data_IF_876361562870
#
_entry.id   IF_876361562870
#
_cell.length_a   1.000
_cell.length_b   1.000
_cell.length_c   1.000
_cell.angle_alpha   90.00
_cell.angle_beta   90.00
_cell.angle_gamma   90.00
#
_symmetry.space_group_name_H-M   'P 1'
#
loop_
_entity.id
_entity.type
_entity.pdbx_description
1 polymer ?
#
# COMPACT_ATOMS: atom_id res chain seq x y z
N UNK A 1 18.18 -27.22 4.40
CA UNK A 1 17.56 -27.64 3.15
C UNK A 1 16.90 -26.39 2.60
N UNK A 2 17.58 -26.27 1.37
CA UNK A 2 17.42 -25.40 0.05
C UNK A 2 16.32 -25.81 -0.59
N UNK A 3 15.58 -24.82 -1.01
CA UNK A 3 14.38 -25.20 -2.19
C UNK A 3 12.82 -24.37 -1.55
N UNK A 4 12.37 -23.39 -2.38
CA UNK A 4 11.00 -23.65 -2.72
C UNK A 4 9.98 -22.41 -2.92
N UNK A 5 11.25 -21.26 -2.59
CA UNK A 5 10.83 -19.74 -2.98
C UNK A 5 10.78 -18.94 -3.72
N UNK A 6 12.01 -19.04 -5.01
CA UNK A 6 12.52 -18.55 -6.33
C UNK A 6 11.20 -18.39 -7.45
N UNK A 7 10.30 -19.38 -7.51
CA UNK A 7 9.05 -19.20 -8.42
C UNK A 7 8.01 -18.27 -8.61
N UNK A 8 7.74 -17.63 -7.76
CA UNK A 8 6.37 -16.73 -7.45
C UNK A 8 6.50 -15.51 -7.58
N UNK A 9 7.14 -14.94 -7.52
CA UNK A 9 7.57 -13.00 -7.49
C UNK A 9 7.59 -12.83 -8.81
N UNK A 10 7.80 -12.96 -9.65
CA UNK A 10 7.88 -12.60 -11.47
C UNK A 10 6.07 -13.14 -11.85
N UNK A 11 5.41 -14.13 -11.38
CA UNK A 11 4.50 -14.50 -11.85
C UNK A 11 3.38 -13.44 -11.63
N UNK A 12 3.28 -12.58 -10.59
CA UNK A 12 2.05 -11.70 -10.21
C UNK A 12 2.65 -10.50 -11.06
N UNK A 13 3.84 -10.20 -11.73
CA UNK A 13 4.06 -9.15 -12.08
C UNK A 13 4.15 -8.91 -13.76
N UNK A 14 4.18 -10.48 -14.23
CA UNK A 14 3.58 -10.70 -15.38
C UNK A 14 2.59 -11.00 -15.60
N UNK A 15 1.41 -11.48 -14.52
CA UNK A 15 0.05 -11.39 -14.70
C UNK A 15 -0.63 -9.63 -14.55
N UNK A 16 -0.13 -8.87 -14.22
CA UNK A 16 -0.26 -7.51 -13.84
C UNK A 16 0.09 -7.27 -15.26
N UNK A 17 1.35 -7.36 -16.20
CA UNK A 17 1.74 -6.81 -16.95
C UNK A 17 0.68 -7.78 -18.39
N UNK A 18 0.49 -8.84 -18.14
CA UNK A 18 -0.79 -9.49 -19.26
C UNK A 18 -1.88 -8.84 -19.33
N UNK A 19 -2.34 -8.96 -18.23
CA UNK A 19 -4.08 -7.76 -17.57
C UNK A 19 -4.13 -6.90 -17.89
N UNK A 20 -2.99 -6.00 -18.12
CA UNK A 20 -2.69 -4.73 -18.52
C UNK A 20 -2.62 -5.11 -19.98
N UNK A 21 -1.69 -6.17 -20.98
CA UNK A 21 -1.44 -6.19 -22.38
C UNK A 21 -2.92 -6.57 -22.53
N UNK A 22 -3.93 -6.70 -22.31
CA UNK A 22 -4.73 -7.49 -22.56
C UNK A 22 -6.40 -6.26 -23.01
N UNK A 23 -6.12 -5.45 -21.56
CA UNK A 23 -6.76 -4.56 -22.02
C UNK A 23 -6.31 -3.66 -22.86
N UNK A 24 -5.29 -3.38 -23.48
CA UNK A 24 -4.80 -2.16 -24.49
C UNK A 24 -4.93 -2.34 -25.55
N UNK A 25 -5.55 -3.93 -26.06
CA UNK A 25 -5.91 -4.01 -27.20
C UNK A 25 -7.04 -3.43 -27.85
N UNK A 26 -8.01 -2.90 -26.91
CA UNK A 26 -9.58 -2.32 -26.83
C UNK A 26 -9.20 -0.78 -27.24
N UNK A 27 -8.14 -0.10 -27.24
CA UNK A 27 -8.67 1.12 -27.26
C UNK A 27 -7.20 2.24 -28.04
N UNK A 28 -7.20 2.62 -29.31
CA UNK A 28 -6.33 3.33 -29.72
C UNK A 28 -6.46 4.95 -29.89
N UNK A 29 -5.05 5.71 -29.81
CA UNK A 29 -4.61 7.13 -30.22
C UNK A 29 -5.07 7.93 -29.24
N UNK A 30 -4.40 9.17 -29.42
CA UNK A 30 -3.41 10.29 -30.36
C UNK A 30 -3.36 11.42 -29.26
N UNK A 31 -2.38 12.18 -29.19
CA UNK A 31 -1.59 13.63 -30.42
C UNK A 31 -0.85 13.74 -29.46
N UNK A 32 0.71 13.88 -30.62
CA UNK A 32 1.00 15.15 -30.62
C UNK A 32 1.88 16.36 -29.67
N UNK A 33 2.61 16.69 -29.64
CA UNK A 33 3.29 17.63 -29.44
C UNK A 33 4.96 17.67 -29.14
N UNK A 34 5.58 18.92 -29.22
CA UNK A 34 7.21 18.28 -29.67
C UNK A 34 8.03 18.54 -28.85
N UNK A 35 9.34 17.91 -28.25
CA UNK A 35 10.82 18.13 -27.66
C UNK A 35 10.93 18.96 -26.35
N UNK A 36 11.74 18.11 -25.49
CA UNK A 36 12.87 18.59 -25.14
C UNK A 36 14.24 17.66 -24.39
N UNK A 37 14.94 17.06 -25.60
CA UNK A 37 15.81 16.29 -24.41
C UNK A 37 17.17 17.09 -23.34
N UNK A 38 16.81 17.05 -22.59
CA UNK A 38 17.78 17.48 -21.46
C UNK A 38 18.35 16.14 -21.04
N UNK A 39 19.86 15.61 -21.38
CA UNK A 39 20.26 15.17 -20.74
C UNK A 39 20.63 15.28 -19.28
N UNK A 40 20.46 13.82 -18.32
CA UNK A 40 20.83 14.24 -17.24
C UNK A 40 23.13 14.26 -16.85
N UNK A 41 22.99 15.46 -16.29
CA UNK A 41 24.20 15.99 -16.16
C UNK A 41 25.42 15.23 -15.53
N UNK A 42 24.92 14.05 -15.12
CA UNK A 42 26.18 13.36 -14.59
C UNK A 42 26.72 11.84 -15.85
N UNK A 43 26.21 12.46 -16.83
CA UNK A 43 26.86 11.15 -17.75
C UNK A 43 28.38 11.85 -18.47
N UNK A 44 28.80 11.72 -17.73
CA UNK A 44 31.02 12.29 -18.01
C UNK A 44 31.21 11.73 -18.91
N UNK A 45 31.36 10.35 -19.54
CA UNK A 45 32.06 9.57 -20.68
C UNK A 45 30.88 8.75 -21.00
N UNK A 46 30.42 8.82 -22.30
CA UNK A 46 30.16 7.78 -23.07
C UNK A 46 31.09 7.05 -23.74
N UNK A 47 31.70 5.93 -24.01
CA UNK A 47 32.60 5.17 -24.70
C UNK A 47 32.44 5.21 -26.09
N UNK A 48 32.73 5.25 -27.11
CA UNK A 48 32.69 5.82 -27.99
C UNK A 48 33.04 4.10 -28.41
N UNK A 49 31.01 4.00 -29.15
CA UNK A 49 31.49 2.71 -30.18
C UNK A 49 31.88 2.65 -31.72
N UNK A 50 32.02 2.23 -32.01
CA UNK A 50 32.38 2.08 -33.01
C UNK A 50 31.05 2.13 -33.94
N UNK A 51 31.08 2.98 -35.30
CA UNK A 51 29.56 3.65 -36.16
C UNK A 51 28.85 2.90 -36.57
N UNK A 52 29.44 1.61 -36.88
CA UNK A 52 28.71 0.24 -37.27
C UNK A 52 27.61 -0.60 -36.04
N UNK A 53 28.35 -0.16 -34.65
CA UNK A 53 28.04 -1.03 -33.66
C UNK A 53 26.52 0.45 -33.04
N UNK A 54 26.39 0.96 -33.55
CA UNK A 54 25.45 1.90 -32.95
C UNK A 54 23.94 1.63 -33.77
N UNK A 55 23.08 1.15 -33.30
CA UNK A 55 21.71 1.22 -32.86
C UNK A 55 20.84 2.43 -33.41
N UNK A 56 21.13 2.97 -34.47
CA UNK A 56 20.29 4.11 -34.99
C UNK A 56 18.84 3.96 -35.42
N UNK A 57 17.96 2.79 -34.59
CA UNK A 57 16.63 2.76 -35.27
C UNK A 57 16.58 3.26 -33.99
N UNK A 58 15.03 4.36 -34.67
CA UNK A 58 14.27 5.13 -33.58
C UNK A 58 13.75 4.33 -32.65
N UNK A 59 13.76 5.58 -31.41
CA UNK A 59 13.11 4.85 -30.30
C UNK A 59 11.65 4.14 -30.57
N UNK A 60 10.87 4.55 -31.18
CA UNK A 60 9.72 3.43 -31.97
C UNK A 60 10.08 2.47 -32.24
N UNK A 61 11.33 2.69 -33.48
CA UNK A 61 11.50 1.03 -34.01
C UNK A 61 12.07 -0.41 -32.88
N UNK A 62 12.68 0.56 -32.04
CA UNK A 62 13.54 -0.10 -31.07
C UNK A 62 12.44 -0.54 -29.70
N UNK A 63 11.13 -0.03 -29.85
CA UNK A 63 9.69 -0.40 -29.13
C UNK A 63 9.63 -1.23 -29.62
N UNK A 64 9.25 -1.62 -31.18
CA UNK A 64 8.04 -1.85 -32.24
C UNK A 64 9.26 -3.60 -31.95
N UNK A 65 10.38 -3.92 -31.87
CA UNK A 65 11.53 -4.75 -32.20
C UNK A 65 11.62 -5.65 -30.51
N UNK A 66 10.87 -4.70 -29.00
CA UNK A 66 10.62 -5.17 -27.98
C UNK A 66 9.44 -5.97 -27.76
N UNK A 67 8.61 -5.11 -28.37
CA UNK A 67 7.05 -5.60 -28.63
C UNK A 67 7.38 -6.94 -29.46
N UNK A 68 7.85 -7.08 -30.63
CA UNK A 68 7.60 -8.45 -31.09
C UNK A 68 8.40 -9.29 -30.73
N UNK A 69 9.21 -9.04 -30.01
CA UNK A 69 9.95 -10.37 -29.25
C UNK A 69 9.19 -10.70 -28.18
N UNK A 70 8.48 -9.79 -27.20
CA UNK A 70 7.36 -9.93 -26.77
C UNK A 70 6.36 -10.82 -26.55
N UNK A 71 5.73 -10.35 -28.04
CA UNK A 71 4.63 -10.81 -28.32
C UNK A 71 5.10 -12.60 -29.07
N UNK A 72 6.13 -12.98 -29.21
CA UNK A 72 6.32 -14.22 -29.62
C UNK A 72 6.80 -15.04 -28.18
N UNK A 73 6.36 -14.50 -27.06
CA UNK A 73 6.41 -15.75 -26.24
C UNK A 73 5.26 -16.28 -25.58
N UNK A 74 4.32 -16.62 -26.29
CA UNK A 74 2.94 -17.39 -25.89
C UNK A 74 3.37 -18.27 -24.73
N UNK A 75 4.55 -18.88 -24.30
CA UNK A 75 4.61 -19.35 -22.80
C UNK A 75 4.58 -18.42 -21.48
N UNK A 76 4.59 -17.36 -21.98
CA UNK A 76 4.14 -16.39 -20.88
C UNK A 76 3.19 -16.06 -20.73
N UNK A 77 2.05 -15.88 -21.54
CA UNK A 77 0.69 -15.80 -21.72
C UNK A 77 -0.02 -17.77 -21.17
N UNK A 78 0.41 -18.02 -21.40
CA UNK A 78 0.17 -19.57 -21.28
C UNK A 78 0.40 -19.87 -19.86
N UNK A 79 1.83 -19.79 -19.52
CA UNK A 79 2.11 -19.97 -17.50
C UNK A 79 0.98 -19.05 -17.20
N UNK A 80 0.52 -17.57 -17.42
CA UNK A 80 -0.37 -16.60 -16.91
C UNK A 80 -1.36 -17.08 -16.62
N UNK A 81 -2.20 -18.07 -17.65
CA UNK A 81 -3.38 -18.56 -18.21
C UNK A 81 -3.71 -19.88 -17.24
N UNK A 82 -2.54 -20.57 -16.89
CA UNK A 82 -2.94 -21.93 -16.07
C UNK A 82 -2.07 -21.39 -14.66
N UNK A 83 -2.22 -20.30 -13.92
CA UNK A 83 -1.46 -20.00 -12.80
C UNK A 83 -2.64 -20.37 -12.13
N UNK A 84 -2.90 -20.69 -11.31
CA UNK A 84 -4.00 -21.37 -9.97
C UNK A 84 -2.98 -20.86 -9.00
N UNK A 85 -3.20 -19.84 -7.92
CA UNK A 85 -2.75 -19.50 -6.78
C UNK A 85 -3.32 -20.77 -5.75
N UNK A 86 -2.62 -21.11 -5.10
CA UNK A 86 -3.37 -22.16 -4.00
C UNK A 86 -4.06 -21.04 -2.74
N UNK A 87 -5.07 -21.18 -2.12
CA UNK A 87 -5.44 -20.25 -1.38
C UNK A 87 -4.79 -20.80 0.17
N UNK A 88 -4.14 -19.77 1.05
CA UNK A 88 -3.77 -20.14 1.93
C UNK A 88 -4.42 -20.10 3.24
N UNK A 89 -3.98 -21.04 3.88
CA UNK A 89 -4.46 -21.89 4.93
C UNK A 89 -4.69 -20.60 6.21
N UNK A 90 -5.66 -20.85 7.31
CA UNK A 90 -5.40 -19.38 8.11
C UNK A 90 -4.15 -19.76 8.83
N UNK A 91 -3.96 -21.06 9.17
CA UNK A 91 -2.17 -21.19 10.09
C UNK A 91 -1.56 -20.96 9.33
N UNK A 92 -1.49 -20.76 8.57
CA UNK A 92 -0.11 -20.62 7.55
C UNK A 92 -0.01 -18.84 7.37
N UNK A 93 -1.33 -18.04 7.02
CA UNK A 93 -1.70 -16.51 7.38
C UNK A 93 -0.73 -16.17 8.94
N UNK A 94 -1.09 -17.19 9.64
CA UNK A 94 -0.38 -16.90 11.74
C UNK A 94 0.44 -16.66 11.55
N UNK A 95 0.87 -18.00 10.59
CA UNK A 95 2.52 -18.24 11.08
C UNK A 95 3.60 -17.20 10.29
N UNK A 96 3.02 -16.84 9.37
CA UNK A 96 3.60 -15.40 8.63
C UNK A 96 3.27 -14.53 9.20
N UNK A 97 2.49 -13.95 9.98
CA UNK A 97 2.37 -13.07 10.64
C UNK A 97 3.34 -12.82 12.01
N UNK A 98 3.22 -14.02 13.08
CA UNK A 98 3.96 -14.16 14.15
C UNK A 98 5.32 -14.10 13.61
N UNK A 99 6.07 -14.19 12.50
CA UNK A 99 7.33 -15.05 12.41
C UNK A 99 7.66 -13.13 11.87
N UNK A 100 6.94 -12.34 11.46
CA UNK A 100 7.57 -11.03 10.74
C UNK A 100 6.91 -9.97 11.81
N UNK A 101 6.70 -10.04 13.18
CA UNK A 101 6.15 -8.96 13.85
C UNK A 101 6.93 -8.08 14.38
N UNK A 102 8.30 -8.46 14.23
CA UNK A 102 9.99 -7.46 13.78
C UNK A 102 9.69 -6.56 12.69
N UNK A 103 8.91 -6.78 11.70
CA UNK A 103 8.83 -6.03 10.19
C UNK A 103 9.78 -5.89 9.54
N UNK A 104 10.22 -4.24 9.96
CA UNK A 104 11.28 -3.74 9.40
C UNK A 104 12.67 -4.02 9.85
N UNK A 105 13.17 -4.82 10.85
CA UNK A 105 13.90 -5.27 11.48
C UNK A 105 14.04 -6.68 10.92
N UNK A 106 13.21 -7.68 10.12
CA UNK A 106 13.12 -9.10 9.87
C UNK A 106 13.25 -9.33 7.90
N UNK A 107 14.44 -9.73 7.80
CA UNK A 107 14.68 -10.53 6.42
C UNK A 107 13.66 -10.82 6.45
N UNK A 108 12.62 -11.89 6.75
CA UNK A 108 11.98 -12.86 6.54
C UNK A 108 10.87 -11.82 6.49
N UNK A 109 10.39 -10.84 6.89
CA UNK A 109 8.96 -9.70 6.27
C UNK A 109 9.20 -9.21 5.05
N UNK A 110 10.26 -9.13 4.75
CA UNK A 110 10.90 -8.26 3.33
C UNK A 110 10.47 -9.53 2.32
N UNK A 111 11.33 -10.97 2.13
CA UNK A 111 10.48 -12.32 1.72
C UNK A 111 9.74 -12.04 1.26
N UNK A 112 8.99 -12.29 2.44
CA UNK A 112 7.62 -12.54 2.18
C UNK A 112 6.47 -11.54 1.42
N UNK A 113 7.20 -10.23 1.80
CA UNK A 113 6.42 -9.50 0.75
C UNK A 113 7.26 -9.24 -0.69
N UNK A 114 8.13 -9.81 -0.96
CA UNK A 114 8.80 -9.66 -2.14
C UNK A 114 7.56 -10.79 -3.19
N UNK A 115 7.03 -9.85 -4.75
CA UNK A 115 6.04 -10.15 -5.09
C UNK A 115 4.58 -9.82 -4.81
N UNK A 116 4.48 -8.98 -4.10
CA UNK A 116 3.11 -9.09 -2.97
C UNK A 116 2.57 -7.80 -3.06
N UNK A 117 1.70 -7.32 -3.73
CA UNK A 117 1.01 -6.14 -3.49
C UNK A 117 0.62 -5.66 -1.99
N UNK A 118 1.72 -4.67 -1.55
CA UNK A 118 1.48 -4.05 0.11
C UNK A 118 0.50 -3.33 0.31
N UNK A 119 -0.12 -3.25 1.17
CA UNK A 119 -1.46 -2.15 1.50
C UNK A 119 -0.58 -0.48 1.19
N UNK A 120 0.41 -0.10 1.15
CA UNK A 120 1.33 1.12 1.36
C UNK A 120 1.78 1.60 -0.36
N UNK A 121 1.55 0.19 -1.08
CA UNK A 121 1.61 0.79 -2.36
C UNK A 121 -0.01 0.51 -3.17
N UNK A 122 -0.86 0.07 -2.39
CA UNK A 122 -2.17 0.08 -3.49
C UNK A 122 -2.69 1.06 -3.97
N UNK A 123 -2.40 2.37 -3.29
CA UNK A 123 -2.49 3.54 -4.40
C UNK A 123 -2.14 3.69 -5.65
N UNK A 124 -0.77 3.32 -5.59
CA UNK A 124 -0.02 3.60 -6.60
C UNK A 124 0.00 2.31 -7.77
N UNK A 125 -0.49 1.54 -7.23
CA UNK A 125 -1.10 0.24 -8.12
C UNK A 125 -2.47 0.57 -8.38
N UNK A 126 -3.56 1.37 -7.94
CA UNK A 126 -4.24 1.91 -8.86
C UNK A 126 -4.32 3.07 -9.17
N UNK A 127 -3.50 3.62 -9.35
CA UNK A 127 -3.42 4.71 -10.18
C UNK A 127 -2.33 4.31 -11.47
N UNK A 128 -1.65 3.25 -11.74
CA UNK A 128 -0.53 3.08 -11.83
C UNK A 128 -1.53 2.56 -13.62
N UNK A 129 -1.17 2.96 -14.74
CA UNK A 129 -1.67 2.48 -15.81
C UNK A 129 -1.34 0.83 -15.96
N UNK A 130 -2.79 -0.10 -16.01
CA UNK A 130 -2.50 -1.13 -16.18
C UNK A 130 -1.58 -1.68 -17.32
N UNK A 131 -2.03 -0.92 -18.79
CA UNK A 131 -1.08 -1.07 -19.96
C UNK A 131 -0.20 -0.63 -20.07
N UNK A 132 0.26 0.52 -19.14
CA UNK A 132 2.05 0.53 -19.25
C UNK A 132 1.84 1.13 -17.99
N UNK A 133 2.74 -0.46 -16.72
CA UNK A 133 2.58 -0.38 -15.32
C UNK A 133 3.96 0.64 -15.33
N UNK A 134 3.90 1.04 -14.04
CA UNK A 134 5.34 1.50 -13.82
C UNK A 134 6.42 0.48 -13.69
N UNK A 135 7.50 0.70 -14.09
CA UNK A 135 8.05 0.03 -14.35
C UNK A 135 8.80 -0.07 -13.26
N UNK A 136 9.12 1.00 -12.12
CA UNK A 136 10.08 1.25 -10.85
C UNK A 136 8.82 1.00 -9.83
N UNK A 137 7.36 0.93 -10.14
CA UNK A 137 6.55 0.24 -9.09
C UNK A 137 6.79 -0.87 -9.24
N UNK A 138 6.69 -1.86 -10.33
CA UNK A 138 7.06 -3.04 -10.57
C UNK A 138 8.27 -4.00 -9.68
N UNK A 139 9.05 -3.10 -9.76
CA UNK A 139 10.39 -3.50 -9.36
C UNK A 139 10.48 -3.31 -8.05
N UNK A 140 9.98 -1.93 -7.64
CA UNK A 140 10.12 -2.30 -6.21
C UNK A 140 8.92 -3.29 -5.37
N UNK A 141 8.00 -3.31 -5.93
CA UNK A 141 7.10 -4.93 -6.14
C UNK A 141 8.10 -6.29 -5.60
N UNK A 142 8.49 -6.17 -6.33
CA UNK A 142 9.39 -7.94 -6.84
C UNK A 142 10.45 -7.61 -6.08
N UNK A 143 11.40 -6.35 -5.69
CA UNK A 143 12.31 -6.48 -5.26
C UNK A 143 12.20 -5.54 -3.96
N UNK A 144 11.80 -5.69 -2.92
CA UNK A 144 11.26 -4.86 -1.79
C UNK A 144 12.83 -4.68 -0.78
N UNK A 145 13.52 -5.48 -0.84
CA UNK A 145 14.88 -5.30 -0.33
C UNK A 145 15.82 -4.25 -0.92
N UNK A 146 15.93 -4.69 -2.40
CA UNK A 146 16.90 -4.00 -3.19
C UNK A 146 16.13 -2.40 -3.20
N UNK A 147 15.24 -1.90 -3.08
CA UNK A 147 14.45 -0.67 -3.34
C UNK A 147 14.19 -0.41 -1.33
N UNK A 148 14.72 -0.34 -0.95
CA UNK A 148 14.95 0.06 0.81
C UNK A 148 15.11 1.52 0.90
N UNK A 149 13.62 2.20 1.01
CA UNK A 149 13.65 3.61 0.91
C UNK A 149 13.95 4.29 2.37
N UNK A 150 15.15 4.61 2.28
CA UNK A 150 15.65 5.44 4.07
C UNK A 150 15.60 7.17 4.02
N UNK A 151 14.45 7.58 4.19
CA UNK A 151 14.83 9.09 4.43
C UNK A 151 14.55 9.46 6.04
N UNK A 152 14.83 10.91 5.96
CA UNK A 152 14.72 11.38 7.90
C UNK A 152 13.39 11.09 7.91
N UNK A 153 12.26 11.38 7.09
CA UNK A 153 11.12 10.91 8.12
C UNK A 153 10.87 9.68 7.95
N UNK A 154 11.07 8.38 7.58
CA UNK A 154 11.33 7.01 7.38
C UNK A 154 11.65 7.11 8.88
N UNK A 155 13.02 7.26 8.60
CA UNK A 155 13.85 7.33 9.91
C UNK A 155 13.48 7.72 10.90
N UNK A 156 12.79 8.43 10.89
CA UNK A 156 11.97 9.30 12.21
C UNK A 156 10.55 8.53 12.81
N UNK A 157 10.09 8.19 11.69
CA UNK A 157 8.71 7.31 11.88
C UNK A 157 9.39 5.84 12.53
N UNK A 158 10.20 5.50 12.12
CA UNK A 158 10.58 3.73 12.48
C UNK A 158 11.41 4.49 13.91
N UNK A 159 11.64 4.99 14.30
CA UNK A 159 12.39 5.37 15.69
C UNK A 159 10.93 5.50 16.88
N UNK A 160 10.29 6.57 16.48
CA UNK A 160 9.09 6.81 17.61
C UNK A 160 7.67 6.31 17.87
N UNK A 161 7.34 4.92 16.44
CA UNK A 161 6.73 4.21 16.06
C UNK A 161 6.04 3.86 17.47
N UNK A 162 7.05 2.89 18.28
CA UNK A 162 7.28 2.10 19.31
C UNK A 162 6.99 3.15 20.82
N UNK A 163 7.10 4.35 20.24
CA UNK A 163 6.60 5.21 21.38
C UNK A 163 4.99 5.59 21.08
N UNK A 164 4.98 6.31 19.76
CA UNK A 164 3.59 6.54 19.52
C UNK A 164 2.50 5.79 20.42
N UNK A 165 2.93 3.95 19.96
CA UNK A 165 1.91 2.90 19.95
C UNK A 165 1.50 2.80 21.28
N UNK A 166 2.92 3.29 22.52
CA UNK A 166 2.25 3.39 24.23
C UNK A 166 1.78 4.40 24.55
N UNK A 167 2.03 5.72 23.86
CA UNK A 167 1.14 6.67 23.91
C UNK A 167 -0.29 6.42 24.03
N UNK A 168 -0.54 5.87 22.55
CA UNK A 168 -2.26 5.70 21.94
C UNK A 168 -2.62 4.63 22.88
N UNK A 169 -1.94 3.10 23.43
CA UNK A 169 -2.40 2.67 23.85
C UNK A 169 -3.32 2.63 25.32
N UNK A 170 -2.43 4.29 26.01
CA UNK A 170 -2.35 4.88 27.51
C UNK A 170 -3.69 5.44 27.22
N UNK A 171 -3.96 6.33 26.13
CA UNK A 171 -4.94 7.41 26.13
C UNK A 171 -6.28 6.31 25.48
N UNK A 172 -6.31 5.41 24.69
CA UNK A 172 -7.14 4.68 24.79
C UNK A 172 -7.99 3.89 25.68
N UNK A 173 -6.72 2.82 26.53
CA UNK A 173 -7.20 2.00 27.62
C UNK A 173 -8.19 3.44 29.01
N UNK A 174 -7.96 4.77 28.55
CA UNK A 174 -8.35 5.04 29.55
C UNK A 174 -9.95 5.42 29.06
N UNK A 175 -10.62 5.07 28.07
CA UNK A 175 -12.10 5.10 26.72
C UNK A 175 -12.39 4.00 26.55
N UNK A 176 -11.82 2.80 27.02
CA UNK A 176 -12.01 1.40 26.56
C UNK A 176 -11.35 0.17 27.50
N UNK A 177 -12.62 -0.44 28.29
CA UNK A 177 -11.87 -1.27 29.14
C UNK A 177 -11.52 -2.59 28.47
N UNK A 178 -10.09 -3.19 28.94
CA UNK A 178 -9.44 -3.78 28.80
C UNK A 178 -8.85 -3.73 27.30
N UNK A 179 -8.50 -2.43 27.11
CA UNK A 179 -7.77 -2.08 25.84
C UNK A 179 -6.18 -2.78 25.79
N UNK A 180 -5.94 -3.03 24.94
CA UNK A 180 -4.64 -3.65 24.34
C UNK A 180 -3.98 -3.31 22.70
N UNK A 181 -2.92 -3.12 22.52
CA UNK A 181 -2.39 -2.61 21.42
C UNK A 181 -0.94 -3.88 21.34
N UNK A 182 -0.94 -4.64 20.44
CA UNK A 182 0.07 -5.42 20.06
C UNK A 182 1.08 -5.24 18.65
N UNK A 183 1.64 -5.63 18.38
CA UNK A 183 2.81 -5.48 17.73
C UNK A 183 2.42 -6.43 16.63
N UNK A 184 2.09 -6.05 15.36
CA UNK A 184 1.69 -6.86 14.26
C UNK A 184 2.79 -7.53 13.17
N UNK A 185 2.37 -8.17 12.65
CA UNK A 185 3.34 -8.61 11.54
C UNK A 185 3.07 -8.47 9.57
N UNK A 186 3.37 -9.29 9.02
CA UNK A 186 2.53 -9.15 8.01
C UNK A 186 1.08 -10.36 7.65
N UNK A 187 0.25 -9.80 7.52
CA UNK A 187 -0.99 -10.61 7.08
C UNK A 187 -1.42 -10.39 5.78
N UNK A 188 -1.16 -11.89 4.68
CA UNK A 188 -1.56 -12.05 4.15
C UNK A 188 -3.22 -12.37 3.57
N UNK A 189 -3.88 -12.47 2.45
CA UNK A 189 -5.34 -12.47 2.09
C UNK A 189 -4.98 -14.07 1.61
N UNK A 190 -6.02 -14.89 2.09
CA UNK A 190 -6.22 -16.30 2.00
C UNK A 190 -6.86 -16.66 0.71
N UNK A 191 -7.52 -15.59 0.25
CA UNK A 191 -8.15 -16.00 -0.90
C UNK A 191 -7.20 -15.24 -2.24
N UNK A 192 -6.55 -14.20 -1.90
CA UNK A 192 -5.69 -13.44 -2.92
C UNK A 192 -4.54 -13.73 -1.98
N UNK A 193 -3.12 -14.63 -2.14
CA UNK A 193 -2.06 -14.27 -1.63
C UNK A 193 -0.92 -13.88 -2.37
N UNK A 194 -1.34 -13.12 -3.05
CA UNK A 194 -0.88 -11.85 -3.97
C UNK A 194 -0.70 -10.57 -2.77
N UNK A 195 -1.88 -10.43 -1.68
CA UNK A 195 -1.85 -9.21 -1.32
C UNK A 195 -1.05 -9.32 -0.16
N UNK A 196 -0.96 -8.27 0.63
CA UNK A 196 -0.67 -8.27 1.97
C UNK A 196 -0.56 -7.29 2.54
N UNK A 197 -0.38 -6.71 3.69
CA UNK A 197 -0.24 -6.39 4.80
C UNK A 197 -0.34 -6.08 6.08
N UNK A 198 0.69 -4.80 6.48
CA UNK A 198 1.81 -4.73 7.99
C UNK A 198 0.98 -3.89 8.52
N UNK A 199 -0.22 -3.62 9.54
CA UNK A 199 -0.70 -2.72 10.50
C UNK A 199 0.28 -2.64 11.01
N UNK A 200 0.20 -1.25 11.83
CA UNK A 200 1.34 -0.76 12.71
C UNK A 200 0.74 -1.63 14.50
N UNK A 201 -0.28 -2.49 14.66
CA UNK A 201 -0.68 -2.96 15.55
C UNK A 201 -1.98 -3.53 15.34
N UNK A 202 -1.91 -4.68 16.33
CA UNK A 202 -3.22 -5.36 16.48
C UNK A 202 -4.05 -4.48 17.88
N UNK A 203 -5.34 -4.34 17.80
CA UNK A 203 -6.16 -3.59 19.31
C UNK A 203 -7.04 -4.49 19.62
N UNK A 204 -7.07 -4.63 20.66
CA UNK A 204 -8.59 -5.45 21.38
C UNK A 204 -9.02 -4.73 22.11
N UNK A 205 -10.29 -4.85 22.52
CA UNK A 205 -11.00 -4.35 23.72
C UNK A 205 -12.24 -4.72 23.60
N UNK A 206 -12.89 -4.73 24.76
CA UNK A 206 -14.32 -5.52 25.44
C UNK A 206 -15.61 -4.84 24.68
N UNK A 207 -15.39 -3.56 24.16
CA UNK A 207 -16.84 -2.58 23.39
C UNK A 207 -16.42 -2.88 22.01
N UNK A 208 -15.23 -3.10 21.42
CA UNK A 208 -15.55 -2.83 20.07
C UNK A 208 -14.88 -4.14 19.04
N UNK A 209 -14.22 -5.35 19.98
CA UNK A 209 -13.75 -6.41 19.70
C UNK A 209 -12.19 -5.93 19.23
N UNK A 210 -11.82 -6.66 18.01
CA UNK A 210 -10.61 -6.80 17.50
C UNK A 210 -10.48 -5.51 16.16
N UNK A 211 -9.66 -5.08 16.56
CA UNK A 211 -9.11 -4.45 15.34
C UNK A 211 -7.92 -4.19 14.84
N UNK A 212 -7.57 -2.92 13.91
CA UNK A 212 -6.15 -2.39 13.50
C UNK A 212 -5.48 -1.34 14.25
N UNK A 213 -4.52 -0.96 14.37
CA UNK A 213 -3.85 0.74 14.09
C UNK A 213 -2.88 0.87 12.97
N UNK A 214 -2.81 2.03 12.53
CA UNK A 214 -1.98 2.34 11.47
C UNK A 214 -1.28 3.63 11.87
N UNK A 215 -0.14 4.21 12.37
CA UNK A 215 0.28 4.55 13.24
C UNK A 215 1.56 5.62 12.18
N UNK A 216 1.36 7.14 12.39
CA UNK A 216 2.06 8.13 11.43
C UNK A 216 2.94 9.09 12.73
N UNK A 217 4.17 9.22 12.21
CA UNK A 217 4.99 9.88 12.92
C UNK A 217 5.67 11.37 11.94
N UNK A 218 4.93 12.56 11.38
CA UNK A 218 5.90 13.22 10.43
C UNK A 218 6.47 14.05 10.82
N UNK A 219 7.49 13.55 10.71
CA UNK A 219 8.83 14.52 10.95
C UNK A 219 8.88 16.06 10.50
N UNK A 220 8.17 16.40 9.54
CA UNK A 220 7.75 17.61 9.38
C UNK A 220 7.24 18.51 10.46
N UNK A 221 6.14 17.92 11.06
CA UNK A 221 5.13 18.35 12.21
C UNK A 221 5.70 17.45 13.53
N UNK A 222 7.11 17.23 13.90
CA UNK A 222 7.17 16.42 14.76
C UNK A 222 7.45 17.70 16.57
N UNK A 223 7.05 19.06 16.48
CA UNK A 223 6.92 19.91 17.57
C UNK A 223 6.12 20.34 17.49
N UNK A 224 5.02 20.31 16.23
CA UNK A 224 3.41 20.65 16.69
C UNK A 224 2.62 20.05 17.56
N UNK A 225 2.04 21.41 18.18
CA UNK A 225 1.15 21.24 19.37
C UNK A 225 -0.13 20.85 19.40
N UNK A 226 -1.00 21.23 17.92
CA UNK A 226 -2.15 20.70 17.57
C UNK A 226 -2.40 20.28 16.07
N UNK A 227 -2.13 19.12 15.96
CA UNK A 227 -2.36 18.59 14.60
C UNK A 227 -3.63 18.80 13.89
N UNK A 228 -4.73 19.02 14.96
CA UNK A 228 -6.12 19.89 13.96
C UNK A 228 -5.74 21.22 12.80
N UNK A 229 -4.83 22.07 13.73
CA UNK A 229 -4.57 23.41 13.11
C UNK A 229 -3.70 22.87 12.06
N UNK A 230 -3.27 21.70 11.62
CA UNK A 230 -2.19 21.16 10.89
C UNK A 230 -3.32 20.65 9.55
N UNK A 231 -4.61 20.06 9.67
CA UNK A 231 -5.42 20.11 8.30
C UNK A 231 -5.46 21.28 7.34
N UNK A 232 -5.27 20.24 6.33
CA UNK A 232 -5.45 21.31 4.73
C UNK A 232 -4.19 22.07 4.44
N UNK A 233 -3.28 21.68 5.53
CA UNK A 233 -1.78 22.30 4.72
C UNK A 233 -1.07 21.21 3.65
N UNK A 234 -1.03 21.56 2.66
CA UNK A 234 -0.25 21.03 1.43
C UNK A 234 0.55 19.64 1.69
N UNK A 235 0.04 19.15 1.53
CA UNK A 235 1.45 17.76 1.54
C UNK A 235 1.45 16.54 3.19
N UNK A 236 0.16 17.43 3.62
CA UNK A 236 -0.01 16.75 5.15
C UNK A 236 -1.44 15.89 4.87
N UNK A 237 -1.59 15.13 5.66
CA UNK A 237 -2.45 13.86 5.55
C UNK A 237 -3.94 14.40 6.33
N UNK A 238 -4.36 15.12 7.19
CA UNK A 238 -5.53 15.07 7.46
C UNK A 238 -5.84 17.00 6.68
N UNK A 239 -7.04 16.95 6.73
CA UNK A 239 -8.13 17.64 6.44
C UNK A 239 -9.96 17.69 7.18
N UNK A 240 -9.57 19.35 7.17
CA UNK A 240 -10.75 19.96 7.75
C UNK A 240 -12.16 19.78 6.57
N UNK A 241 -12.87 18.95 7.05
CA UNK A 241 -14.19 19.00 6.52
C UNK A 241 -15.79 19.17 7.33
N UNK A 242 -15.99 20.46 7.06
CA UNK A 242 -17.31 20.60 7.57
C UNK A 242 -16.75 20.74 9.12
N UNK A 243 -15.96 21.30 9.48
CA UNK A 243 -15.65 21.44 11.17
C UNK A 243 -15.09 20.22 11.61
N UNK A 244 -15.18 19.10 11.26
CA UNK A 244 -14.53 17.52 11.34
C UNK A 244 -13.21 17.33 10.86
N UNK A 245 -11.83 17.13 11.56
CA UNK A 245 -10.77 16.64 10.90
C UNK A 245 -10.71 15.22 10.84
N UNK A 246 -10.38 15.06 9.92
CA UNK A 246 -10.19 13.44 8.77
C UNK A 246 -9.20 13.13 7.95
N UNK A 247 -8.15 11.90 8.15
CA UNK A 247 -7.54 11.77 6.90
C UNK A 247 -7.72 12.03 5.84
N UNK A 248 -7.66 12.48 5.19
CA UNK A 248 -8.11 12.99 3.43
C UNK A 248 -8.25 11.95 2.82
N UNK A 249 -9.58 11.37 2.29
CA UNK A 249 -9.99 10.26 1.66
C UNK A 249 -9.25 10.19 0.04
N UNK A 250 -8.65 10.94 -0.52
CA UNK A 250 -7.87 10.80 -1.34
C UNK A 250 -5.97 10.51 -1.34
N UNK A 251 -5.43 10.72 0.29
CA UNK A 251 -4.47 10.46 0.58
C UNK A 251 -3.97 9.20 0.59
N UNK A 252 -2.67 8.87 0.29
CA UNK A 252 -2.85 7.20 0.09
C UNK A 252 -2.08 6.92 1.12
N UNK A 253 -2.45 7.46 3.01
CA UNK A 253 -2.88 6.73 3.60
C UNK A 253 -4.12 5.86 4.12
N UNK A 254 -5.08 6.66 3.56
CA UNK A 254 -6.34 6.00 3.49
C UNK A 254 -6.58 4.81 2.77
N UNK A 255 -6.23 4.91 1.65
CA UNK A 255 -6.24 3.46 0.47
C UNK A 255 -5.33 2.45 1.02
N UNK A 256 -4.25 2.72 1.66
CA UNK A 256 -3.80 1.70 3.18
C UNK A 256 -4.36 0.89 4.07
N UNK A 257 -4.97 1.86 4.85
CA UNK A 257 -5.96 1.56 5.60
C UNK A 257 -7.15 0.33 5.05
N UNK A 258 -7.78 1.15 4.28
CA UNK A 258 -8.84 0.29 3.48
C UNK A 258 -7.91 -1.29 2.83
N UNK A 259 -7.10 -1.34 2.44
CA UNK A 259 -6.02 -2.64 2.25
C UNK A 259 -5.93 -3.44 3.10
N UNK A 260 -5.62 -2.86 4.19
CA UNK A 260 -5.22 -3.56 6.29
C UNK A 260 -6.50 -4.30 5.84
N UNK A 261 -8.01 -3.15 6.14
CA UNK A 261 -8.92 -3.62 6.67
C UNK A 261 -9.24 -4.58 6.12
N UNK A 262 -8.95 -4.54 4.19
CA UNK A 262 -9.44 -5.83 3.69
C UNK A 262 -8.56 -7.04 3.76
N UNK A 263 -7.26 -6.90 3.57
CA UNK A 263 -6.37 -8.13 4.01
C UNK A 263 -6.94 -8.68 5.10
N UNK A 264 -6.40 -7.63 6.24
CA UNK A 264 -6.66 -8.59 7.96
C UNK A 264 -8.39 -9.25 8.44
N UNK A 265 -8.98 -8.98 7.61
CA UNK A 265 -10.35 -8.85 7.71
C UNK A 265 -10.63 -8.58 9.21
N UNK A 266 -11.33 -7.59 8.87
CA UNK A 266 -11.49 -6.83 10.62
C UNK A 266 -12.59 -5.27 10.17
N UNK A 267 -12.87 -4.97 11.24
CA UNK A 267 -13.75 -3.81 10.51
C UNK A 267 -13.50 -2.78 10.43
N UNK A 268 -12.43 -2.69 11.47
CA UNK A 268 -12.07 -1.34 11.82
C UNK A 268 -10.33 -1.25 12.16
N UNK A 269 -10.16 0.34 12.30
CA UNK A 269 -8.68 1.03 12.03
C UNK A 269 -8.64 2.10 12.79
N UNK A 270 -7.90 2.53 13.77
CA UNK A 270 -7.71 3.09 14.24
C UNK A 270 -6.56 3.93 13.50
N UNK A 271 -6.90 4.89 12.62
CA UNK A 271 -5.77 5.90 12.19
C UNK A 271 -5.29 6.87 13.01
N UNK A 272 -3.89 6.81 13.44
CA UNK A 272 -3.26 7.65 14.22
C UNK A 272 -2.24 8.48 14.08
N UNK A 273 -1.99 9.85 14.30
CA UNK A 273 -1.43 10.81 13.80
C UNK A 273 0.00 10.97 14.88
N UNK A 274 1.02 11.15 15.50
CA UNK A 274 1.61 11.28 16.67
C UNK A 274 2.49 12.83 16.47
N UNK A 275 3.28 13.49 17.22
CA UNK A 275 3.96 14.40 17.38
C UNK A 275 4.24 13.95 18.86
N UNK A 276 5.21 14.76 19.06
CA UNK A 276 6.18 15.13 20.76
C UNK A 276 4.59 15.61 22.00
N UNK A 277 3.51 16.23 21.11
CA UNK A 277 3.38 17.42 21.48
C UNK A 277 1.66 16.89 21.74
N UNK A 278 1.42 16.10 20.38
CA UNK A 278 -0.77 15.69 20.20
C UNK A 278 -0.70 14.34 20.21
N UNK A 279 -1.78 13.85 19.75
CA UNK A 279 -2.22 12.32 19.42
C UNK A 279 -3.76 12.73 18.97
N UNK A 280 -3.87 12.33 17.18
CA UNK A 280 -4.95 12.93 16.99
C UNK A 280 -5.19 11.00 16.65
N UNK A 281 -6.49 10.71 16.69
CA UNK A 281 -6.99 9.47 16.87
C UNK A 281 -8.16 9.41 15.79
N UNK A 282 -8.21 8.68 14.30
CA UNK A 282 -9.80 8.90 13.34
C UNK A 282 -9.86 7.11 13.57
N UNK A 283 -10.96 6.31 13.96
CA UNK A 283 -11.62 5.16 13.53
C UNK A 283 -12.08 5.01 12.52
N UNK A 284 -11.51 3.92 11.29
CA UNK A 284 -11.60 4.04 9.54
C UNK A 284 -12.42 2.96 9.67
N UNK A 285 -13.65 2.71 8.91
CA UNK A 285 -13.93 1.49 8.69
C UNK A 285 -13.84 0.42 7.39
N UNK A 286 -14.35 -0.09 6.88
CA UNK A 286 -14.07 -0.94 5.72
C UNK A 286 -15.46 -0.56 4.83
N UNK A 287 -14.83 0.09 3.63
CA UNK A 287 -15.45 0.70 2.68
C UNK A 287 -16.77 -0.24 2.48
N UNK A 288 -17.82 0.04 2.46
CA UNK A 288 -19.05 -1.08 2.12
C UNK A 288 -19.75 -1.22 3.43
N UNK A 289 -19.24 -0.91 4.46
CA UNK A 289 -20.04 -1.28 6.22
C UNK A 289 -20.78 0.51 6.44
N UNK A 290 -20.27 1.12 5.71
CA UNK A 290 -20.92 2.82 6.28
C UNK A 290 -22.43 2.78 5.60
N UNK A 291 -22.33 1.74 4.12
CA UNK A 291 -23.86 1.65 3.61
C UNK A 291 -24.51 1.12 4.00
N UNK A 292 -24.27 -0.07 4.84
CA UNK A 292 -25.32 -1.11 5.54
C UNK A 292 -25.42 -0.54 6.82
N UNK A 293 -24.90 0.04 7.40
CA UNK A 293 -25.06 1.35 8.73
C UNK A 293 -26.24 2.64 8.42
N UNK A 294 -26.21 3.07 7.08
CA UNK A 294 -27.05 3.88 6.63
C UNK A 294 -28.37 3.58 6.06
N UNK A 295 -28.73 1.96 6.50
CA UNK A 295 -29.93 2.08 6.32
C UNK A 295 -30.85 1.53 7.42
N UNK A 296 -30.07 1.87 8.49
CA UNK A 296 -30.88 1.06 9.75
C UNK A 296 -30.85 2.36 10.78
N UNK A 297 -30.58 3.60 10.76
CA UNK A 297 -31.13 4.71 11.11
C UNK A 297 -32.13 5.72 10.20
N UNK A 298 -32.71 5.60 10.08
CA UNK A 298 -33.89 5.91 9.31
C UNK A 298 -35.04 5.33 9.30
N UNK A 299 -35.99 4.97 10.79
CA UNK A 299 -36.89 4.54 10.50
C UNK A 299 -37.01 4.63 12.68
N UNK A 300 -37.12 5.38 12.94
CA UNK A 300 -37.08 5.50 14.52
C UNK A 300 -37.10 6.85 14.94
N UNK A 301 -38.30 7.66 14.93
CA UNK A 301 -39.31 8.84 15.58
C UNK A 301 -39.66 9.54 14.67
N UNK A 302 -41.39 9.03 14.91
CA UNK A 302 -42.19 10.27 14.45
C UNK A 302 -43.30 9.58 14.30
N UNK A 303 -43.31 8.56 15.60
CA UNK A 303 -45.11 8.64 16.51
C UNK A 303 -45.42 9.01 17.77
N UNK A 304 -45.92 10.46 18.60
CA UNK A 304 -46.28 10.61 19.55
C UNK A 304 -46.50 12.08 20.05
N UNK A 305 -47.49 12.92 18.84
CA UNK A 305 -47.93 13.84 19.93
C UNK A 305 -49.12 14.62 19.16
N UNK A 306 -50.25 14.32 19.51
CA UNK A 306 -51.49 14.34 19.20
C UNK A 306 -52.22 14.28 20.23
N UNK A 307 -52.40 15.10 21.39
CA UNK A 307 -53.85 14.98 22.33
C UNK A 307 -54.01 16.33 22.70
#
# INVERSE_FOLDING_TARGET
>A
MTGLSESCSHVGAVLFAIEAGVKMRETASCTTEKCKWLMPSHVKKIPAAPVAMIDFSSAKSKKQKLDDAIAGRTELQNACQDFRQEELTQPQVQAVEEETRNQSSSPIWFSQRAGRITASRLKQVLQTSLAQPSKSLIKSICYPEAHKFSTAATRYGCKYEATARKQYEGVQSLHHQGFSCKDSGLWLNPQWPYMGASPDGCVTCTCHGTGICEIKCPHSKQEEANLRLCAGEQGFCLVNDGGTVKLDRRHAYYHQVQAQLHVVDVDYCDFVVWTKNDLFVERIVLLGQQLTRGKFQLQDDQEGEKA
#
